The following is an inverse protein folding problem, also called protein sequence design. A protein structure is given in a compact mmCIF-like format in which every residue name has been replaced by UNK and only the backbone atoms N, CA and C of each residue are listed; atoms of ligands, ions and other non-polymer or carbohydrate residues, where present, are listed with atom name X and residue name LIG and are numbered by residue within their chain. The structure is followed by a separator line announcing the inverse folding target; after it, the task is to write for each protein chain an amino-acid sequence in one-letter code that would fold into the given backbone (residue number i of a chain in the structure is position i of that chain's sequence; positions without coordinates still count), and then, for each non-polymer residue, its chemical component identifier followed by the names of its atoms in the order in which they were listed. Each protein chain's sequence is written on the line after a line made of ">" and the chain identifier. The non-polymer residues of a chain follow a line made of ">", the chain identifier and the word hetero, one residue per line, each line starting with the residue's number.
data_IF_662653588381
#
_entry.id   IF_662653588381
#
_cell.length_a   1.000
_cell.length_b   1.000
_cell.length_c   1.000
_cell.angle_alpha   90.00
_cell.angle_beta   90.00
_cell.angle_gamma   90.00
#
_symmetry.space_group_name_H-M   'P 1'
#
loop_
_entity.id
_entity.type
_entity.pdbx_description
1 polymer ?
#
# COMPACT_ATOMS: atom_id res chain seq x y z
N UNK A 1 14.15 -10.70 14.31
CA UNK A 1 13.54 -10.04 13.14
C UNK A 1 11.49 -10.32 13.18
N UNK A 2 10.66 -9.02 13.30
CA UNK A 2 9.45 -9.53 13.62
C UNK A 2 9.18 -10.96 12.32
N UNK A 3 8.27 -11.78 13.20
CA UNK A 3 8.18 -13.00 12.13
C UNK A 3 6.35 -12.43 11.56
N UNK A 4 6.03 -11.69 11.85
CA UNK A 4 4.43 -11.08 11.47
C UNK A 4 4.67 -10.58 10.44
N UNK A 5 5.97 -8.96 10.46
CA UNK A 5 5.91 -8.14 9.04
C UNK A 5 6.27 -9.31 7.96
N UNK A 6 7.23 -10.16 8.50
CA UNK A 6 7.75 -11.21 7.06
C UNK A 6 6.82 -11.56 6.73
N UNK A 7 6.05 -12.32 7.79
CA UNK A 7 4.36 -13.39 7.05
C UNK A 7 3.65 -12.43 6.18
N UNK A 8 3.38 -11.20 6.49
CA UNK A 8 2.42 -10.31 5.80
C UNK A 8 3.04 -10.23 4.42
N UNK A 9 4.16 -9.55 4.65
CA UNK A 9 4.89 -9.65 3.02
C UNK A 9 4.43 -10.87 1.97
N UNK A 10 4.65 -12.03 2.47
CA UNK A 10 4.02 -13.40 1.76
C UNK A 10 2.70 -13.14 1.44
N UNK A 11 2.04 -13.04 2.08
CA UNK A 11 0.64 -13.08 2.02
C UNK A 11 -0.08 -12.07 1.06
N UNK A 12 0.66 -10.84 0.73
CA UNK A 12 1.02 -10.09 -0.65
C UNK A 12 0.48 -10.74 -1.71
N UNK A 13 1.27 -11.88 -1.57
CA UNK A 13 1.15 -12.73 -3.10
C UNK A 13 0.61 -14.00 -2.75
N UNK A 14 -0.67 -13.74 -1.86
CA UNK A 14 -1.46 -15.41 -1.35
C UNK A 14 -2.44 -14.88 -2.78
N UNK A 15 -2.96 -16.29 -3.09
CA UNK A 15 -4.15 -16.63 -4.08
C UNK A 15 -5.02 -16.23 -4.10
N UNK A 16 -5.79 -16.34 -2.73
CA UNK A 16 -6.58 -15.67 -2.07
C UNK A 16 -6.55 -14.12 -2.03
N UNK A 17 -7.52 -13.70 -2.32
CA UNK A 17 -7.72 -12.30 -2.37
C UNK A 17 -8.21 -11.81 -0.94
N UNK A 18 -8.66 -12.53 0.14
CA UNK A 18 -9.10 -12.37 1.49
C UNK A 18 -7.92 -12.40 2.63
N UNK A 19 -7.27 -13.18 1.89
CA UNK A 19 -5.36 -13.20 2.60
C UNK A 19 -4.53 -12.14 2.02
N UNK A 20 -4.99 -11.35 1.07
CA UNK A 20 -4.06 -10.20 0.36
C UNK A 20 -4.30 -9.16 1.13
N UNK A 21 -5.63 -9.01 1.28
CA UNK A 21 -6.29 -7.47 2.18
C UNK A 21 -5.86 -7.65 3.41
N UNK A 22 -6.15 -8.56 4.55
CA UNK A 22 -5.71 -8.58 5.39
C UNK A 22 -4.17 -8.70 5.83
N UNK A 23 -3.55 -8.73 4.50
CA UNK A 23 -1.97 -8.57 4.63
C UNK A 23 -1.52 -7.03 4.51
N UNK A 24 -1.66 -6.28 3.10
CA UNK A 24 -2.25 -5.29 3.37
C UNK A 24 -2.80 -4.03 4.68
N UNK A 25 -3.62 -4.78 5.31
CA UNK A 25 -4.80 -3.99 6.60
C UNK A 25 -3.69 -4.06 7.78
N UNK A 26 -2.86 -5.20 7.97
CA UNK A 26 -1.84 -5.42 8.62
C UNK A 26 -0.64 -4.68 8.69
N UNK A 27 -0.31 -4.52 7.26
CA UNK A 27 0.90 -3.76 6.78
C UNK A 27 0.92 -2.16 7.21
N UNK A 28 -0.64 -1.42 7.01
CA UNK A 28 -0.81 -0.12 7.63
C UNK A 28 -0.91 -0.42 8.66
N UNK A 29 -1.24 -1.50 9.81
CA UNK A 29 -1.49 -0.81 11.23
C UNK A 29 -0.15 -1.08 11.97
N UNK A 30 1.09 -1.41 10.86
CA UNK A 30 2.31 -1.68 11.69
C UNK A 30 3.39 -0.05 11.55
N UNK A 31 2.48 0.30 10.83
CA UNK A 31 3.09 1.97 10.45
C UNK A 31 4.51 1.63 9.91
N UNK A 32 5.46 2.91 10.47
CA UNK A 32 6.77 2.41 9.73
C UNK A 32 7.65 1.65 10.37
N UNK A 33 7.13 0.74 11.37
CA UNK A 33 8.02 -0.85 11.39
C UNK A 33 7.68 -1.36 10.31
N UNK A 34 6.87 -1.23 9.35
CA UNK A 34 6.67 -2.01 8.15
C UNK A 34 7.06 -1.42 6.80
N UNK A 35 8.55 -0.77 7.30
CA UNK A 35 9.53 -0.28 5.72
C UNK A 35 10.07 -1.03 5.27
N UNK A 36 10.28 -1.89 5.87
CA UNK A 36 10.39 -3.82 5.05
C UNK A 36 9.41 -3.97 4.12
N UNK A 37 8.20 -3.50 4.13
CA UNK A 37 7.31 -4.04 3.59
C UNK A 37 7.08 -3.39 2.02
N UNK A 38 7.82 -1.81 1.95
CA UNK A 38 7.51 -0.73 0.61
C UNK A 38 7.48 -1.77 -0.18
N UNK A 39 8.68 -2.28 -0.55
CA UNK A 39 8.81 -2.88 -1.87
C UNK A 39 7.52 -3.92 -2.60
N UNK A 40 6.97 -4.50 -1.66
CA UNK A 40 5.84 -6.06 -1.65
C UNK A 40 4.51 -4.77 -1.91
N UNK A 41 4.18 -3.81 -0.86
CA UNK A 41 3.25 -2.95 -0.88
C UNK A 41 3.16 -2.11 -2.26
N UNK A 42 4.05 -1.65 -3.00
CA UNK A 42 4.38 -0.93 -4.24
C UNK A 42 3.94 -1.69 -5.36
N UNK A 43 4.20 -2.62 -5.33
CA UNK A 43 3.54 -4.33 -6.21
C UNK A 43 2.54 -4.45 -5.79
N UNK A 44 1.40 -4.59 -4.42
CA UNK A 44 0.35 -4.44 -4.38
C UNK A 44 -0.31 -3.41 -4.28
N UNK A 45 0.04 -2.29 -5.33
CA UNK A 45 -0.88 -1.69 -5.75
C UNK A 45 -1.28 -1.50 -7.51
N UNK A 46 -0.71 -3.05 -7.77
CA UNK A 46 -1.31 -3.27 -8.71
C UNK A 46 -1.98 -4.39 -8.91
N UNK A 47 -2.77 -4.80 -7.98
CA UNK A 47 -3.20 -6.05 -7.57
C UNK A 47 -4.60 -6.02 -8.53
N UNK A 48 -5.14 -6.96 -8.42
CA UNK A 48 -6.75 -7.08 -9.70
C UNK A 48 -7.46 -6.70 -8.61
N UNK A 49 -7.33 -6.96 -7.56
CA UNK A 49 -8.71 -6.54 -5.86
C UNK A 49 -8.30 -4.94 -5.74
N UNK A 50 -9.44 -4.50 -6.14
CA UNK A 50 -9.60 -2.64 -5.62
C UNK A 50 -9.08 -2.66 -4.11
N UNK A 51 -9.36 -3.60 -3.14
CA UNK A 51 -8.99 -3.01 -1.45
C UNK A 51 -7.72 -3.38 -1.42
N UNK A 52 -7.56 -4.47 -2.09
CA UNK A 52 -5.73 -4.76 -1.69
C UNK A 52 -4.88 -3.38 -2.44
N UNK A 53 -5.39 -2.91 -3.79
CA UNK A 53 -4.73 -1.62 -4.64
C UNK A 53 -4.54 -0.64 -3.37
N UNK A 54 -6.12 -0.19 -2.87
CA UNK A 54 -6.10 1.00 -2.27
C UNK A 54 -5.31 0.85 -1.06
N UNK A 55 -5.31 -0.43 0.04
CA UNK A 55 -4.30 -0.47 1.20
C UNK A 55 -3.31 -0.22 0.96
N UNK A 56 -2.61 -0.90 -0.38
CA UNK A 56 -1.27 -0.82 -0.64
C UNK A 56 -0.93 0.92 -0.59
N UNK A 57 -1.65 1.43 -1.35
CA UNK A 57 -1.25 3.02 -1.08
C UNK A 57 -1.62 3.60 0.30
N UNK A 58 -2.61 3.24 0.98
CA UNK A 58 -2.48 3.98 2.09
C UNK A 58 -1.12 3.39 3.28
N UNK A 59 -1.40 2.32 3.16
CA UNK A 59 -0.27 1.49 4.01
C UNK A 59 1.24 2.38 3.98
N UNK A 60 1.68 2.38 2.09
CA UNK A 60 2.90 3.10 2.15
C UNK A 60 3.01 4.45 2.34
N UNK A 61 1.64 5.43 2.84
CA UNK A 61 2.04 6.33 3.23
C UNK A 61 2.31 6.56 4.97
N UNK A 62 1.57 5.57 5.45
CA UNK A 62 1.22 5.27 7.39
C UNK A 62 2.88 4.70 7.50
N UNK A 63 3.82 4.04 6.49
CA UNK A 63 4.89 3.38 7.17
C UNK A 63 5.76 4.68 6.92
N UNK A 64 5.83 5.67 6.12
CA UNK A 64 6.59 6.82 5.71
C UNK A 64 6.62 7.64 4.52
N UNK A 65 6.18 9.13 5.15
CA UNK A 65 5.73 9.83 3.70
C UNK A 65 7.11 10.15 2.92
N UNK A 66 8.17 10.07 3.49
CA UNK A 66 9.44 10.47 2.32
C UNK A 66 9.24 8.63 1.18
N UNK A 67 9.08 7.32 1.38
CA UNK A 67 8.61 6.33 0.87
C UNK A 67 7.76 7.03 0.17
N UNK A 68 6.62 7.24 0.72
CA UNK A 68 4.98 7.52 -0.64
C UNK A 68 5.59 8.26 -1.40
N UNK A 69 6.91 9.25 -1.45
CA UNK A 69 7.68 10.75 -2.38
C UNK A 69 8.24 9.13 -3.84
N UNK A 70 8.93 8.62 -3.71
CA UNK A 70 9.10 7.07 -4.15
C UNK A 70 7.99 6.38 -4.76
N UNK A 71 6.74 6.75 -4.55
CA UNK A 71 5.88 5.32 -5.13
C UNK A 71 4.65 6.78 -6.10
N UNK A 72 5.69 8.23 -5.72
CA UNK A 72 4.96 9.42 -6.35
C UNK A 72 4.19 8.90 -8.16
N UNK A 73 5.00 8.27 -8.42
CA UNK A 73 4.37 7.97 -10.17
C UNK A 73 3.51 7.14 -9.78
N UNK A 74 3.30 6.14 -9.15
CA UNK A 74 2.22 5.25 -8.73
C UNK A 74 1.01 5.67 -8.53
N UNK A 75 1.42 6.56 -7.28
CA UNK A 75 0.28 7.21 -7.07
C UNK A 75 -0.53 8.28 -7.77
N UNK A 76 0.33 8.85 -8.52
CA UNK A 76 -0.57 10.00 -9.39
C UNK A 76 -1.18 9.26 -10.44
N UNK A 77 -0.61 7.99 -11.50
CA UNK A 77 -0.84 6.87 -11.94
C UNK A 77 -2.35 6.51 -11.62
N UNK A 78 -2.63 6.26 -10.00
CA UNK A 78 -3.83 5.76 -9.47
C UNK A 78 -4.87 7.23 -9.33
N UNK A 79 -4.21 8.45 -9.15
CA UNK A 79 -5.26 9.70 -8.85
C UNK A 79 -6.21 9.34 -10.08
N UNK A 80 -5.94 9.27 -10.93
CA UNK A 80 -6.53 9.27 -12.29
C UNK A 80 -6.99 8.19 -12.41
N UNK A 81 -7.16 6.83 -11.86
CA UNK A 81 -7.31 5.63 -12.06
C UNK A 81 -9.16 6.11 -12.38
N UNK A 82 -9.92 4.58 -12.79
CA UNK A 82 -11.47 4.59 -12.77
C UNK A 82 -11.94 4.13 -11.42
N UNK A 83 -11.06 3.80 -10.33
CA UNK A 83 -11.33 3.75 -9.19
C UNK A 83 -11.53 4.39 -8.21
N UNK A 84 -12.81 4.97 -8.15
CA UNK A 84 -13.03 5.81 -7.24
C UNK A 84 -12.12 5.81 -5.62
N UNK A 85 -11.47 4.59 -5.13
CA UNK A 85 -10.96 4.32 -3.53
C UNK A 85 -9.51 4.54 -4.22
N UNK A 86 -9.56 4.11 -5.04
CA UNK A 86 -8.01 4.50 -5.08
C UNK A 86 -7.14 5.76 -5.53
N UNK A 87 -8.18 6.53 -6.68
CA UNK A 87 -7.84 7.90 -6.49
C UNK A 87 -7.98 8.51 -5.58
N UNK A 88 -9.05 8.17 -4.34
CA UNK A 88 -9.27 9.19 -3.65
C UNK A 88 -8.13 8.91 -2.32
N UNK A 89 -7.95 7.51 -2.20
CA UNK A 89 -6.37 7.08 -1.62
C UNK A 89 -4.98 7.96 -1.81
N UNK A 90 -5.27 7.73 -3.55
CA UNK A 90 -3.66 8.22 -4.08
C UNK A 90 -3.85 10.01 -3.89
N UNK A 91 -4.87 10.74 -4.25
CA UNK A 91 -5.02 12.21 -3.81
C UNK A 91 -4.74 11.60 -2.73
N UNK A 92 -5.56 11.48 -1.49
CA UNK A 92 -4.70 11.87 -0.39
C UNK A 92 -3.52 11.59 0.56
N UNK A 93 -2.61 10.46 -0.05
CA UNK A 93 -1.42 10.26 -0.46
C UNK A 93 -0.71 11.45 -0.78
N UNK A 94 -0.92 11.86 -2.18
CA UNK A 94 -0.25 13.05 -2.67
C UNK A 94 -0.37 14.42 -1.84
N UNK A 95 -1.83 14.88 -1.46
CA UNK A 95 -2.04 15.63 -0.44
C UNK A 95 -0.75 15.71 0.59
N UNK A 96 -0.60 14.44 1.36
CA UNK A 96 0.61 14.60 2.52
C UNK A 96 1.24 14.91 2.29
N UNK A 97 1.78 14.19 0.91
CA UNK A 97 3.34 14.46 0.23
C UNK A 97 4.13 15.60 0.16
N UNK A 98 2.58 16.31 -0.40
CA UNK A 98 2.64 18.13 -0.56
C UNK A 98 3.04 19.09 0.07
N UNK A 99 2.09 18.55 1.45
CA UNK A 99 2.27 19.46 2.95
C UNK A 99 4.05 19.77 3.54
#
# INVERSE_FOLDING_TARGET
>A
MDPEIGSRIRELCDQNTVTRRRAVASLRHFGSTARRAVSALIDAMRDEDEQVRIGAAVALVSIDEGVAQIAMPRLMEGSGSRDAGLRTAAKAALRRLRA
#
